data_IF_830307536018
#
_entry.id   IF_830307536018
#
_cell.length_a   1.000
_cell.length_b   1.000
_cell.length_c   1.000
_cell.angle_alpha   90.00
_cell.angle_beta   90.00
_cell.angle_gamma   90.00
#
_symmetry.space_group_name_H-M   'P 1'
#
loop_
_entity.id
_entity.type
_entity.pdbx_description
1 polymer ?
#
# COMPACT_ATOMS: atom_id res chain seq x y z
N UNK A 1 -4.92 6.15 -0.12
CA UNK A 1 -6.24 7.03 1.10
C UNK A 1 -4.55 7.52 2.13
N UNK A 2 -5.24 8.26 2.82
CA UNK A 2 -4.17 8.85 3.97
C UNK A 2 -5.06 8.56 5.39
N UNK A 3 -4.26 8.94 6.74
CA UNK A 3 -4.81 9.46 7.77
C UNK A 3 -5.19 10.01 8.11
N UNK A 4 -6.14 11.05 8.67
CA UNK A 4 -6.56 12.05 9.17
C UNK A 4 -6.24 12.29 10.38
N UNK A 5 -6.06 11.51 11.14
CA UNK A 5 -5.28 11.45 12.58
C UNK A 5 -4.66 10.01 12.83
N UNK A 6 -3.01 10.62 13.93
CA UNK A 6 -2.23 9.23 14.09
C UNK A 6 -1.52 9.47 12.89
N UNK A 7 -1.60 8.98 11.62
CA UNK A 7 -0.76 8.63 10.53
C UNK A 7 -0.78 9.64 9.25
N UNK A 8 -0.60 11.28 10.40
CA UNK A 8 -0.67 12.03 9.06
C UNK A 8 0.55 11.99 8.15
N UNK A 9 0.29 12.26 6.52
CA UNK A 9 1.58 12.22 5.85
C UNK A 9 1.61 10.93 5.34
N UNK A 10 1.19 9.91 6.01
CA UNK A 10 1.50 8.45 5.02
C UNK A 10 0.60 8.50 3.80
N UNK A 11 0.38 8.04 2.81
CA UNK A 11 -0.42 7.98 1.81
C UNK A 11 0.02 6.32 1.21
N UNK A 12 -1.51 5.58 1.23
CA UNK A 12 -1.59 4.25 0.59
C UNK A 12 -1.98 4.23 -0.58
N UNK A 13 -1.77 3.35 -1.56
CA UNK A 13 -2.22 2.86 -2.99
C UNK A 13 -3.17 1.33 -2.23
N UNK A 14 -4.29 1.75 -2.28
CA UNK A 14 -5.31 0.42 -2.09
C UNK A 14 -6.27 0.05 -3.45
N UNK A 15 -5.52 -1.59 -3.73
CA UNK A 15 -6.63 -2.10 -4.61
C UNK A 15 -7.14 -2.57 -5.03
N UNK A 16 -7.83 -3.20 -3.73
CA UNK A 16 -9.05 -3.70 -3.32
C UNK A 16 -10.01 -3.34 -2.37
N UNK A 17 -10.98 -4.09 -2.34
CA UNK A 17 -12.00 -3.41 -1.51
C UNK A 17 -11.74 -3.10 -0.48
N UNK A 18 -12.09 -1.90 0.31
CA UNK A 18 -12.18 -1.61 1.65
C UNK A 18 -13.39 -1.00 2.47
N UNK A 19 -13.08 -0.59 3.96
CA UNK A 19 -14.00 -0.09 4.61
C UNK A 19 -13.52 0.91 4.60
N UNK A 20 -13.45 2.09 4.64
CA UNK A 20 -12.83 3.50 5.36
C UNK A 20 -13.45 3.75 6.71
N UNK A 21 -12.70 3.74 7.57
CA UNK A 21 -13.10 4.41 8.72
C UNK A 21 -12.96 5.89 9.05
N UNK A 22 -14.02 6.26 10.11
CA UNK A 22 -14.27 8.05 9.81
C UNK A 22 -13.02 8.80 9.84
N UNK A 23 -11.88 8.15 10.31
CA UNK A 23 -10.23 8.41 10.64
C UNK A 23 -9.43 8.59 9.39
N UNK A 24 -10.59 7.96 8.10
CA UNK A 24 -9.75 7.55 6.56
C UNK A 24 -10.13 8.71 5.78
N UNK A 25 -9.00 9.48 5.24
CA UNK A 25 -8.83 10.48 4.06
C UNK A 25 -8.96 9.52 2.76
N UNK A 26 -9.47 9.53 1.49
CA UNK A 26 -9.42 9.12 0.52
C UNK A 26 -10.00 9.62 -0.64
N UNK A 27 -9.47 9.12 -2.24
CA UNK A 27 -9.90 10.35 -3.12
C UNK A 27 -10.79 9.32 -3.98
N UNK A 28 -11.84 10.16 -4.00
CA UNK A 28 -13.07 9.46 -4.58
C UNK A 28 -13.04 9.91 -6.11
N UNK A 29 -12.64 10.83 -6.60
CA UNK A 29 -12.52 11.72 -7.96
C UNK A 29 -10.96 11.65 -8.12
N UNK A 30 -10.21 11.17 -9.39
CA UNK A 30 -9.01 11.69 -9.92
C UNK A 30 -8.84 12.72 -10.85
N UNK A 31 -10.27 13.43 -11.20
CA UNK A 31 -10.18 14.82 -11.68
C UNK A 31 -10.14 14.25 -13.30
N UNK A 32 -9.44 13.31 -14.30
CA UNK A 32 -9.23 12.77 -14.70
C UNK A 32 -7.51 12.74 -14.62
N UNK A 33 -6.84 12.71 -13.66
CA UNK A 33 -5.05 12.40 -13.19
C UNK A 33 -5.23 11.25 -13.70
N UNK A 34 -3.77 10.90 -13.91
CA UNK A 34 -3.75 9.39 -13.71
C UNK A 34 -3.55 8.54 -12.22
N UNK A 35 -4.16 7.66 -11.89
CA UNK A 35 -3.47 6.75 -10.46
C UNK A 35 -2.08 6.73 -9.96
N UNK A 36 -1.51 6.61 -10.60
CA UNK A 36 -0.31 6.35 -9.92
C UNK A 36 0.97 8.05 -9.85
N UNK A 37 0.49 8.85 -10.98
CA UNK A 37 0.82 9.95 -10.73
C UNK A 37 0.38 10.98 -9.93
N UNK A 38 -0.83 10.63 -9.59
CA UNK A 38 -1.76 11.40 -8.00
C UNK A 38 -1.30 10.62 -6.98
N UNK A 39 -1.12 9.30 -7.01
CA UNK A 39 -0.74 9.24 -5.71
C UNK A 39 0.77 9.11 -5.46
N UNK A 40 1.69 9.28 -5.94
CA UNK A 40 3.19 9.89 -6.17
C UNK A 40 3.27 11.25 -5.75
N UNK A 41 2.45 12.01 -6.15
CA UNK A 41 1.76 13.65 -6.26
C UNK A 41 1.53 13.92 -4.43
N UNK A 42 0.49 12.90 -4.25
CA UNK A 42 -0.03 13.02 -2.73
C UNK A 42 0.85 12.98 -1.80
N UNK A 43 1.89 11.80 -2.24
CA UNK A 43 3.53 11.82 -1.31
C UNK A 43 4.14 12.39 -1.40
N UNK A 44 4.24 13.47 -2.34
CA UNK A 44 5.56 14.60 -2.10
C UNK A 44 4.83 16.09 -1.35
N UNK A 45 3.49 15.90 -0.76
CA UNK A 45 2.92 16.67 0.03
C UNK A 45 3.22 16.66 1.04
N UNK A 46 3.84 17.95 1.91
CA UNK A 46 3.87 18.08 3.11
C UNK A 46 2.49 18.21 4.04
N UNK A 47 1.60 17.14 4.56
CA UNK A 47 0.59 16.96 5.00
C UNK A 47 0.75 17.78 6.44
N UNK A 48 1.52 17.82 7.02
CA UNK A 48 1.99 18.46 8.09
C UNK A 48 1.56 20.15 8.03
N UNK A 49 1.63 20.78 7.32
CA UNK A 49 1.08 22.21 6.70
C UNK A 49 -0.46 22.13 6.84
N UNK A 50 -1.69 20.98 6.72
CA UNK A 50 -2.85 21.14 6.78
C UNK A 50 -3.51 20.41 8.01
N UNK A 51 -2.25 20.76 9.01
CA UNK A 51 -2.48 20.11 10.59
C UNK A 51 -2.84 21.25 11.13
N UNK A 52 -4.63 21.36 11.40
CA UNK A 52 -5.02 22.71 12.47
C UNK A 52 -5.03 22.20 13.93
N UNK A 53 -4.41 21.33 14.76
CA UNK A 53 -4.98 20.90 15.82
C UNK A 53 -3.69 21.10 16.82
N UNK A 54 -3.31 21.59 17.93
CA UNK A 54 -2.12 21.70 18.24
C UNK A 54 -1.92 19.71 19.74
N UNK A 55 -3.27 19.69 19.75
CA UNK A 55 -2.96 18.77 20.92
C UNK A 55 -3.49 17.11 19.92
N UNK A 56 -4.04 17.08 19.21
CA UNK A 56 -3.68 16.14 18.31
C UNK A 56 -3.87 16.20 17.05
N UNK A 57 -2.78 16.23 16.17
CA UNK A 57 -2.96 17.01 14.94
C UNK A 57 -4.12 16.17 13.92
N UNK A 58 -4.23 16.85 12.81
CA UNK A 58 -5.20 16.06 12.53
C UNK A 58 -5.59 17.16 10.94
N UNK A 59 -5.82 16.42 9.36
CA UNK A 59 -5.52 16.99 8.29
C UNK A 59 -6.90 17.44 8.12
N UNK A 60 -7.61 18.81 7.84
CA UNK A 60 -7.67 19.42 7.43
C UNK A 60 -8.29 19.30 5.94
N UNK A 61 -9.56 18.26 5.60
CA UNK A 61 -9.51 18.48 4.04
C UNK A 61 -9.86 19.87 3.39
N UNK A 62 -10.51 20.53 4.01
CA UNK A 62 -10.80 21.94 3.39
C UNK A 62 -9.76 22.67 3.17
N UNK A 63 -8.60 22.77 3.48
CA UNK A 63 -7.21 23.19 3.68
C UNK A 63 -6.57 22.67 2.80
N UNK A 64 -6.52 20.78 2.43
CA UNK A 64 -5.78 20.40 1.58
C UNK A 64 -6.23 20.62 0.14
N UNK A 65 -7.87 20.79 0.23
CA UNK A 65 -8.12 21.09 -1.27
C UNK A 65 -7.97 22.90 -1.83
N UNK A 66 -7.41 23.37 -0.77
CA UNK A 66 -6.85 25.08 -1.03
C UNK A 66 -5.39 24.66 -1.64
N UNK A 67 -4.33 23.73 -1.86
CA UNK A 67 -3.58 23.43 -2.14
C UNK A 67 -2.97 23.70 -3.37
N UNK A 68 -2.18 24.19 -4.13
CA UNK A 68 -1.87 24.35 -5.78
C UNK A 68 -1.05 23.75 -5.88
N UNK A 69 -1.37 22.72 -6.84
CA UNK A 69 0.08 22.12 -7.13
C UNK A 69 0.07 22.10 -8.68
N UNK A 70 1.33 22.20 -9.04
CA UNK A 70 1.80 21.96 -10.60
C UNK A 70 1.23 20.47 -10.98
N UNK A 71 0.13 20.70 -12.08
CA UNK A 71 -0.25 19.96 -12.82
C UNK A 71 0.82 19.73 -14.22
N UNK A 72 1.20 18.30 -13.83
CA UNK A 72 1.88 17.80 -14.95
C UNK A 72 0.62 17.87 -16.22
N UNK A 73 1.16 17.60 -17.47
CA UNK A 73 0.14 17.05 -18.91
C UNK A 73 0.05 15.87 -18.74
N UNK A 74 -1.17 15.49 -19.01
CA UNK A 74 -1.66 14.23 -19.64
C UNK A 74 -0.70 13.13 -19.94
N UNK A 75 -0.15 13.52 -20.97
CA UNK A 75 0.75 12.53 -21.64
C UNK A 75 2.15 12.18 -21.07
N UNK A 76 2.18 13.22 -20.14
CA UNK A 76 3.74 12.87 -19.15
C UNK A 76 3.10 12.09 -17.48
N UNK A 77 1.62 12.36 -17.57
CA UNK A 77 1.03 11.72 -16.32
C UNK A 77 0.77 10.03 -16.99
N UNK A 78 0.48 10.06 -18.13
CA UNK A 78 0.27 8.68 -19.02
C UNK A 78 1.90 7.80 -18.91
N UNK A 79 3.23 8.76 -19.27
CA UNK A 79 4.46 7.93 -19.90
C UNK A 79 5.05 7.42 -17.95
N UNK A 80 4.65 8.00 -17.35
CA UNK A 80 4.76 8.09 -15.87
C UNK A 80 4.38 7.01 -15.29
N UNK A 81 3.29 6.53 -15.68
CA UNK A 81 1.99 5.88 -14.73
C UNK A 81 2.38 4.35 -15.64
N UNK A 82 2.67 4.45 -16.87
CA UNK A 82 3.11 3.44 -17.88
C UNK A 82 4.73 2.59 -17.39
N UNK A 83 5.70 3.33 -16.49
CA UNK A 83 6.73 3.10 -16.13
C UNK A 83 6.55 2.89 -14.79
N UNK A 84 5.89 3.37 -14.18
CA UNK A 84 6.15 2.88 -12.73
C UNK A 84 5.05 2.39 -12.13
N UNK A 85 4.07 1.55 -12.84
CA UNK A 85 2.71 0.56 -12.44
C UNK A 85 3.65 -0.85 -12.59
N UNK A 86 4.42 -1.30 -13.46
CA UNK A 86 4.95 -2.33 -13.43
C UNK A 86 5.91 -2.75 -12.45
N UNK A 87 6.97 -1.74 -11.79
CA UNK A 87 7.33 -1.46 -10.99
C UNK A 87 6.80 -1.93 -9.69
N UNK A 88 5.68 -1.41 -9.37
CA UNK A 88 4.96 -1.26 -8.26
C UNK A 88 3.96 -2.49 -8.05
N UNK A 89 3.96 -3.09 -8.94
CA UNK A 89 3.10 -4.41 -9.34
C UNK A 89 3.99 -5.64 -8.92
N UNK A 90 4.73 -5.75 -9.20
CA UNK A 90 6.03 -6.91 -8.69
C UNK A 90 6.26 -5.92 -7.50
N UNK A 91 6.24 -4.91 -6.70
CA UNK A 91 6.68 -4.89 -5.33
C UNK A 91 5.33 -5.77 -4.81
N UNK A 92 4.08 -5.39 -5.15
CA UNK A 92 2.91 -5.76 -4.73
C UNK A 92 2.73 -7.18 -4.40
N UNK A 93 3.68 -7.88 -5.90
CA UNK A 93 3.35 -9.41 -5.25
C UNK A 93 4.47 -9.68 -4.93
N UNK A 94 5.58 -9.22 -4.76
CA UNK A 94 6.41 -9.76 -3.74
C UNK A 94 6.40 -9.57 -2.89
N UNK A 95 5.59 -8.57 -1.70
CA UNK A 95 5.25 -8.45 -0.28
C UNK A 95 4.26 -9.73 -0.19
N UNK A 96 3.03 -9.96 -1.04
CA UNK A 96 2.19 -10.83 -0.79
C UNK A 96 2.93 -12.03 -0.51
N UNK A 97 4.05 -12.31 -1.75
CA UNK A 97 4.76 -13.92 -1.68
C UNK A 97 5.09 -13.93 -0.20
N UNK A 98 6.08 -12.30 0.33
CA UNK A 98 7.03 -12.84 1.83
C UNK A 98 5.85 -13.08 2.43
N UNK A 99 4.62 -12.55 2.16
CA UNK A 99 3.77 -12.60 3.30
C UNK A 99 3.13 -14.32 3.60
N UNK A 100 2.78 -14.84 2.60
CA UNK A 100 2.35 -16.08 2.23
C UNK A 100 3.83 -17.24 3.00
N UNK A 101 5.18 -16.76 2.37
CA UNK A 101 6.14 -17.70 3.34
C UNK A 101 6.23 -17.73 4.69
N UNK A 102 6.58 -16.41 4.59
CA UNK A 102 6.37 -16.12 6.42
C UNK A 102 5.02 -16.88 7.20
N UNK A 103 3.87 -16.78 6.78
CA UNK A 103 2.60 -18.21 7.57
C UNK A 103 3.26 -18.88 7.26
N UNK A 104 3.50 -19.65 6.39
CA UNK A 104 3.87 -21.00 5.57
C UNK A 104 5.35 -21.38 6.81
N UNK A 105 6.25 -20.54 7.11
CA UNK A 105 7.40 -21.19 7.85
C UNK A 105 6.64 -20.78 9.17
N UNK A 106 6.06 -20.02 9.82
CA UNK A 106 5.33 -19.83 11.12
C UNK A 106 4.32 -20.81 11.61
N UNK A 107 3.74 -21.56 10.58
CA UNK A 107 2.85 -22.93 10.57
C UNK A 107 3.70 -24.08 11.06
N UNK A 108 4.80 -24.17 9.71
CA UNK A 108 5.24 -25.32 9.57
C UNK A 108 6.53 -25.50 11.02
N UNK A 109 7.48 -24.51 11.54
CA UNK A 109 8.38 -25.12 12.51
C UNK A 109 7.58 -25.51 13.57
N UNK A 110 6.63 -25.00 14.36
CA UNK A 110 6.31 -25.69 15.27
C UNK A 110 5.93 -27.13 15.56
N UNK A 111 5.14 -27.83 14.14
CA UNK A 111 5.57 -29.35 13.78
C UNK A 111 6.33 -29.46 13.63
N UNK A 112 7.53 -28.79 13.34
CA UNK A 112 9.03 -29.50 12.67
C UNK A 112 9.67 -30.00 13.91
N UNK A 113 9.49 -28.83 15.01
CA UNK A 113 9.57 -28.99 16.30
C UNK A 113 9.24 -29.64 17.52
N UNK A 114 8.05 -29.98 17.33
CA UNK A 114 7.22 -30.74 17.88
C UNK A 114 7.60 -32.39 17.36
N UNK A 115 8.32 -32.53 16.00
CA UNK A 115 8.30 -33.92 15.74
C UNK A 115 6.70 -34.12 15.16
N UNK A 116 5.56 -33.87 15.00
CA UNK A 116 4.48 -33.87 13.95
C UNK A 116 4.91 -34.14 12.67
N UNK A 117 5.94 -33.46 12.06
CA UNK A 117 6.05 -33.45 10.88
C UNK A 117 7.44 -34.16 10.69
N UNK A 118 7.96 -35.16 10.12
CA UNK A 118 9.62 -35.08 9.75
C UNK A 118 9.50 -35.14 8.28
N UNK A 119 10.78 -34.07 8.06
CA UNK A 119 11.48 -33.79 6.82
C UNK A 119 11.68 -35.29 5.66
N UNK A 120 11.55 -36.59 6.02
CA UNK A 120 11.74 -37.50 5.16
C UNK A 120 11.12 -37.76 4.61
N UNK A 121 9.30 -37.48 4.98
CA UNK A 121 8.19 -38.44 5.11
C UNK A 121 7.86 -37.43 3.58
N UNK A 122 7.56 -35.65 3.95
CA UNK A 122 7.93 -34.85 3.03
C UNK A 122 8.33 -34.96 1.92
N UNK A 123 9.58 -35.37 1.67
CA UNK A 123 10.79 -35.17 0.85
C UNK A 123 10.17 -36.48 0.05
N UNK A 124 9.65 -37.93 0.42
CA UNK A 124 9.80 -38.65 -0.35
C UNK A 124 8.18 -38.55 -1.01
N UNK A 125 7.34 -37.90 -0.08
CA UNK A 125 5.73 -37.45 -1.00
C UNK A 125 6.02 -36.72 -2.26
N UNK A 126 7.19 -35.86 -1.98
CA UNK A 126 7.18 -34.83 -3.38
C UNK A 126 7.94 -35.54 -4.56
N UNK A 127 9.00 -36.39 -4.44
CA UNK A 127 9.66 -36.91 -5.12
C UNK A 127 8.73 -38.22 -5.91
N UNK A 128 7.21 -38.06 -5.10
CA UNK A 128 6.30 -39.22 -5.92
C UNK A 128 5.32 -38.32 -6.69
N UNK A 129 5.31 -36.59 -6.38
CA UNK A 129 4.78 -35.88 -7.46
C UNK A 129 5.19 -35.26 -8.51
N UNK A 130 6.16 -35.52 -9.06
CA UNK A 130 6.94 -34.82 -9.82
C UNK A 130 7.41 -36.09 -11.17
#
# INVERSE_FOLDING_TARGET
MTGRYGSIGEVFLVREDFWPLNTTLYVRDLKGNHLMYTYHLLQLLDFNKFSDKAAVPGINRNHLHEERLVAAPRTLQERFSDFASPLLELAAKNTAQITTLAALRDTLLPKLLSGEILIRDVESQLAATA
#
